data_IF_097191859711
#
_entry.id   IF_097191859711
#
_cell.length_a   1.000
_cell.length_b   1.000
_cell.length_c   1.000
_cell.angle_alpha   90.00
_cell.angle_beta   90.00
_cell.angle_gamma   90.00
#
_symmetry.space_group_name_H-M   'P 1'
#
loop_
_entity.id
_entity.type
_entity.pdbx_description
1 polymer ?
#
# COMPACT_ATOMS: atom_id res chain seq x y z
N UNK A 1 61.45 -19.93 -31.98
CA UNK A 1 61.21 -19.99 -30.91
C UNK A 1 59.72 -19.54 -30.26
N UNK A 2 58.65 -20.61 -29.74
CA UNK A 2 58.37 -20.65 -28.72
C UNK A 2 57.51 -19.42 -28.13
N UNK A 3 55.89 -19.42 -28.53
CA UNK A 3 55.20 -19.50 -27.38
C UNK A 3 54.92 -18.05 -26.34
N UNK A 4 53.70 -17.91 -26.06
CA UNK A 4 52.64 -17.69 -25.21
C UNK A 4 52.64 -16.28 -24.45
N UNK A 5 51.50 -15.51 -24.62
CA UNK A 5 49.79 -15.61 -23.48
C UNK A 5 50.05 -14.68 -22.30
N UNK A 6 48.99 -14.16 -22.12
CA UNK A 6 48.29 -13.24 -21.05
C UNK A 6 48.66 -11.78 -21.19
N UNK A 7 47.30 -11.23 -21.40
CA UNK A 7 46.27 -10.83 -20.74
C UNK A 7 46.69 -9.48 -19.87
N UNK A 8 45.32 -8.78 -19.80
CA UNK A 8 44.83 -8.29 -19.19
C UNK A 8 44.08 -6.52 -19.26
N UNK A 9 43.29 -6.24 -19.57
CA UNK A 9 42.08 -5.56 -19.46
C UNK A 9 42.80 -3.67 -18.91
N UNK A 10 42.55 -3.34 -20.22
CA UNK A 10 42.48 -1.59 -19.94
C UNK A 10 41.08 -1.27 -19.81
N UNK A 11 40.48 -0.76 -18.52
CA UNK A 11 39.63 0.31 -17.80
C UNK A 11 39.80 1.13 -18.07
N UNK A 12 39.25 1.46 -18.95
CA UNK A 12 38.94 3.30 -18.54
C UNK A 12 37.64 3.88 -18.20
N UNK A 13 37.97 4.20 -16.88
CA UNK A 13 36.95 5.04 -16.25
C UNK A 13 36.18 6.49 -17.03
N UNK A 14 35.19 6.40 -17.37
CA UNK A 14 35.02 7.70 -18.17
C UNK A 14 33.99 8.18 -17.15
N UNK A 15 34.40 8.97 -15.94
CA UNK A 15 33.38 9.62 -15.12
C UNK A 15 32.68 10.55 -16.01
N UNK A 16 30.96 11.15 -16.20
CA UNK A 16 30.01 12.00 -17.38
C UNK A 16 29.47 12.46 -16.40
N UNK A 17 29.66 13.78 -15.56
CA UNK A 17 28.94 14.41 -14.76
C UNK A 17 27.50 15.44 -15.91
N UNK A 18 26.85 14.43 -15.86
CA UNK A 18 25.76 15.57 -16.77
C UNK A 18 24.77 15.58 -15.49
N UNK A 19 25.05 16.67 -14.44
CA UNK A 19 23.78 17.38 -13.85
C UNK A 19 22.99 18.59 -14.93
N UNK A 20 21.66 17.85 -15.20
CA UNK A 20 20.57 18.97 -15.71
C UNK A 20 19.73 19.17 -14.95
N UNK A 21 19.93 19.66 -14.13
CA UNK A 21 18.59 20.09 -13.31
C UNK A 21 17.47 21.47 -14.04
N UNK A 22 16.13 20.01 -14.25
CA UNK A 22 15.47 21.43 -15.13
C UNK A 22 14.03 21.17 -14.46
N UNK A 23 14.13 21.63 -13.08
CA UNK A 23 13.04 21.94 -12.49
C UNK A 23 11.84 22.50 -13.27
N UNK A 24 10.95 21.61 -13.94
CA UNK A 24 9.99 22.06 -14.06
C UNK A 24 8.87 21.64 -12.94
N UNK A 25 8.80 23.09 -12.27
CA UNK A 25 7.19 23.29 -10.73
C UNK A 25 6.13 23.04 -12.08
N UNK A 26 5.96 21.83 -11.77
CA UNK A 26 3.61 22.12 -11.95
C UNK A 26 3.30 21.94 -10.86
N UNK A 27 2.71 22.85 -10.40
CA UNK A 27 1.58 22.59 -9.40
C UNK A 27 0.54 22.38 -10.33
N UNK A 28 0.07 21.19 -10.10
CA UNK A 28 -1.22 20.30 -9.60
C UNK A 28 -1.10 19.33 -8.82
N UNK A 29 -2.74 19.50 -8.12
CA UNK A 29 -2.57 19.02 -6.55
C UNK A 29 -2.82 16.95 -6.69
N UNK A 30 -2.41 16.47 -5.39
CA UNK A 30 -2.80 15.22 -5.07
C UNK A 30 -2.58 15.71 -3.51
N UNK A 31 -3.59 15.94 -2.88
CA UNK A 31 -3.65 16.37 -1.49
C UNK A 31 -2.66 17.63 -1.38
N UNK A 32 -2.94 18.97 0.07
CA UNK A 32 -2.38 19.27 0.24
C UNK A 32 -0.82 18.81 0.63
N UNK A 33 -0.80 17.75 0.60
CA UNK A 33 0.80 17.53 0.64
C UNK A 33 1.21 16.92 -0.46
N UNK A 34 1.95 17.80 -0.48
CA UNK A 34 3.07 17.89 -1.64
C UNK A 34 3.53 15.97 -1.92
N UNK A 35 3.60 15.72 -2.68
CA UNK A 35 4.30 14.36 -3.62
C UNK A 35 5.21 14.16 -2.99
N UNK A 36 5.99 13.85 -2.29
CA UNK A 36 7.37 14.03 -1.44
C UNK A 36 8.23 13.39 -2.76
N UNK A 37 9.12 14.75 -3.04
CA UNK A 37 9.81 14.72 -4.54
C UNK A 37 11.28 14.20 -3.34
N UNK A 38 11.70 12.98 -3.57
CA UNK A 38 12.76 12.15 -3.08
C UNK A 38 12.81 10.84 -3.78
N UNK A 39 12.38 10.24 -5.10
CA UNK A 39 12.56 9.04 -5.91
C UNK A 39 13.65 9.70 -6.95
N UNK A 40 15.15 9.45 -5.87
CA UNK A 40 16.06 9.45 -6.45
C UNK A 40 17.32 8.55 -5.80
N UNK A 41 17.49 7.38 -6.94
CA UNK A 41 18.31 6.20 -6.09
C UNK A 41 19.16 6.32 -4.90
N UNK A 42 18.52 5.50 -3.77
CA UNK A 42 19.40 5.21 -3.02
C UNK A 42 18.90 4.38 -1.73
N UNK A 43 19.12 2.83 -1.66
CA UNK A 43 18.64 1.97 -0.36
C UNK A 43 19.84 3.02 0.56
N UNK A 44 18.85 3.79 1.44
CA UNK A 44 19.31 4.08 2.57
C UNK A 44 18.47 5.25 3.25
N UNK A 45 17.65 5.27 3.92
CA UNK A 45 17.54 6.15 5.57
C UNK A 45 17.88 7.46 5.40
N UNK A 46 16.56 8.38 5.28
CA UNK A 46 15.88 9.71 6.06
C UNK A 46 14.49 9.68 5.80
N UNK A 47 13.69 8.71 7.01
CA UNK A 47 12.44 9.18 7.44
C UNK A 47 12.99 9.85 8.50
N UNK A 48 12.63 11.22 8.76
CA UNK A 48 12.55 11.73 10.37
C UNK A 48 12.24 11.12 11.59
N UNK A 49 11.70 10.46 11.34
CA UNK A 49 10.28 9.47 12.25
C UNK A 49 11.32 8.55 12.72
N UNK A 50 12.18 7.94 11.96
CA UNK A 50 12.93 6.90 12.59
C UNK A 50 15.08 7.16 12.46
N UNK A 51 14.84 8.11 13.80
CA UNK A 51 16.13 8.71 13.63
C UNK A 51 17.23 7.42 15.09
N UNK A 52 16.20 6.95 15.92
CA UNK A 52 16.16 5.96 16.30
C UNK A 52 16.45 4.66 16.06
N UNK A 53 16.49 4.54 14.43
CA UNK A 53 16.48 2.93 13.67
C UNK A 53 17.90 3.51 13.08
N UNK A 54 18.41 4.78 12.83
CA UNK A 54 20.02 4.76 12.48
C UNK A 54 21.23 3.97 13.48
N UNK A 55 21.58 3.48 12.76
CA UNK A 55 22.65 2.95 12.91
C UNK A 55 22.95 1.61 14.64
N UNK A 56 21.12 0.99 14.60
CA UNK A 56 20.87 0.16 15.00
C UNK A 56 21.58 -0.97 14.42
N UNK A 57 22.22 -2.23 14.84
CA UNK A 57 22.75 -3.67 14.72
C UNK A 57 21.79 -4.19 15.19
N UNK A 58 21.32 -5.10 13.71
CA UNK A 58 20.03 -5.83 14.09
C UNK A 58 20.73 -7.09 14.18
N UNK A 59 20.15 -8.21 14.91
CA UNK A 59 20.30 -9.51 15.35
C UNK A 59 19.52 -10.75 14.71
N UNK A 60 19.77 -11.06 13.64
CA UNK A 60 19.04 -11.44 12.85
C UNK A 60 18.76 -12.87 13.00
N UNK A 61 19.57 -13.43 13.94
CA UNK A 61 19.56 -15.01 14.51
C UNK A 61 18.51 -14.97 15.55
N UNK A 62 18.10 -13.70 16.37
CA UNK A 62 17.61 -13.84 17.28
C UNK A 62 15.74 -13.15 16.46
N UNK A 63 15.81 -12.16 16.22
CA UNK A 63 14.63 -11.86 15.41
C UNK A 63 14.62 -11.75 13.57
N UNK A 64 13.48 -11.82 13.57
CA UNK A 64 13.02 -12.08 12.38
C UNK A 64 12.51 -10.76 11.07
N UNK A 65 12.49 -9.56 11.73
CA UNK A 65 12.83 -8.51 10.82
C UNK A 65 12.61 -7.09 11.88
N UNK A 66 13.03 -5.87 11.44
CA UNK A 66 13.62 -4.59 12.20
C UNK A 66 12.51 -4.02 13.29
N UNK A 67 11.45 -4.33 13.22
CA UNK A 67 10.33 -3.69 14.17
C UNK A 67 10.14 -4.69 15.33
N UNK A 68 10.34 -6.11 15.01
CA UNK A 68 10.43 -7.01 15.90
C UNK A 68 11.11 -7.12 17.09
N UNK A 69 12.15 -6.35 16.83
CA UNK A 69 13.72 -6.08 17.68
C UNK A 69 13.40 -4.76 18.48
N UNK A 70 13.16 -3.84 16.91
CA UNK A 70 12.94 -2.49 17.78
C UNK A 70 11.52 -2.81 18.97
N UNK A 71 10.65 -2.89 18.84
CA UNK A 71 9.55 -3.35 19.73
C UNK A 71 10.11 -3.59 20.97
N UNK A 72 10.48 -5.22 20.82
CA UNK A 72 11.80 -5.97 22.30
C UNK A 72 12.03 -5.20 23.00
N UNK A 73 13.20 -4.02 22.52
CA UNK A 73 14.09 -3.26 22.99
C UNK A 73 13.61 -2.58 23.34
N UNK A 74 11.92 -1.67 23.15
CA UNK A 74 11.28 -1.02 23.68
C UNK A 74 11.68 0.57 23.06
N UNK A 75 12.71 0.36 21.31
CA UNK A 75 12.78 1.16 21.07
C UNK A 75 11.45 2.18 20.21
N UNK A 76 11.71 3.68 20.27
CA UNK A 76 10.73 4.40 19.20
C UNK A 76 10.97 4.11 17.95
N UNK A 77 10.16 4.05 16.67
CA UNK A 77 9.81 3.58 15.54
C UNK A 77 8.40 3.81 14.75
N UNK A 78 8.38 4.45 13.90
CA UNK A 78 7.18 4.82 12.93
C UNK A 78 6.71 3.64 12.68
N UNK A 79 5.67 2.85 13.62
CA UNK A 79 4.90 1.36 13.60
C UNK A 79 4.07 1.83 11.95
N UNK A 80 3.85 2.82 11.40
CA UNK A 80 3.80 2.72 9.59
C UNK A 80 4.36 2.87 8.54
N UNK A 81 6.16 2.48 9.01
CA UNK A 81 7.10 2.23 7.88
C UNK A 81 7.10 0.85 7.83
N UNK A 82 6.26 0.39 6.51
CA UNK A 82 5.67 -0.95 6.56
C UNK A 82 7.27 -1.84 6.16
N UNK A 83 8.14 -1.12 5.78
CA UNK A 83 9.93 -1.12 5.49
C UNK A 83 10.85 -2.17 6.86
N UNK A 84 9.54 -1.40 8.03
CA UNK A 84 10.27 -2.43 9.28
C UNK A 84 9.74 -3.47 9.37
N UNK A 85 9.03 -4.05 8.55
CA UNK A 85 8.53 -5.40 8.89
C UNK A 85 8.61 -6.46 8.08
N UNK A 86 9.34 -5.86 6.41
CA UNK A 86 10.30 -6.65 6.07
C UNK A 86 11.13 -7.89 6.88
N UNK A 87 11.03 -9.02 6.44
CA UNK A 87 12.18 -10.06 6.82
C UNK A 87 13.47 -10.03 6.78
N UNK A 88 14.13 -9.93 7.29
CA UNK A 88 15.78 -9.91 7.21
C UNK A 88 16.48 -10.60 6.15
N UNK A 89 16.07 -11.93 5.80
CA UNK A 89 16.36 -13.50 5.55
C UNK A 89 15.70 -12.78 3.80
N UNK A 90 14.35 -13.22 3.77
CA UNK A 90 13.71 -13.11 2.67
C UNK A 90 13.60 -11.50 1.88
N UNK A 91 13.67 -10.41 2.62
CA UNK A 91 13.07 -9.35 2.79
C UNK A 91 11.31 -9.16 2.39
N UNK A 92 10.59 -10.48 2.49
CA UNK A 92 9.31 -10.73 2.26
C UNK A 92 8.66 -9.53 3.53
N UNK A 93 7.67 -8.48 2.75
CA UNK A 93 6.59 -8.16 4.08
C UNK A 93 5.75 -8.93 5.00
N UNK A 94 6.07 -9.08 5.89
CA UNK A 94 5.11 -10.00 7.05
C UNK A 94 3.85 -8.63 7.73
N UNK A 95 3.38 -8.70 6.53
CA UNK A 95 1.87 -8.03 6.48
C UNK A 95 0.64 -8.05 7.45
N UNK A 96 0.47 -8.99 8.08
CA UNK A 96 -0.20 -9.65 8.87
C UNK A 96 0.58 -8.57 10.19
N UNK A 97 1.56 -8.97 10.30
CA UNK A 97 2.44 -8.14 12.26
C UNK A 97 2.26 -6.86 11.69
N UNK A 98 2.30 -6.47 10.36
CA UNK A 98 2.36 -4.82 10.14
C UNK A 98 0.73 -4.38 10.47
N UNK A 99 -0.17 -5.00 9.94
CA UNK A 99 -1.48 -4.44 10.33
C UNK A 99 -1.97 -4.17 11.46
N UNK A 100 -1.52 -5.21 12.38
CA UNK A 100 -1.64 -5.81 13.65
C UNK A 100 -1.24 -4.49 14.29
N UNK A 101 0.41 -4.10 14.40
CA UNK A 101 0.67 -3.44 14.81
C UNK A 101 0.24 -1.83 15.14
N UNK A 102 -0.79 -1.40 13.56
CA UNK A 102 -1.64 -0.43 13.32
C UNK A 102 -2.88 -0.81 13.64
N UNK A 103 -3.23 -1.61 14.66
CA UNK A 103 -4.59 -1.74 15.03
C UNK A 103 -5.41 -2.04 14.01
N UNK A 104 -5.00 -2.66 12.97
CA UNK A 104 -5.88 -3.72 11.75
C UNK A 104 -5.54 -4.88 11.74
N UNK A 105 -6.65 -5.79 11.20
CA UNK A 105 -5.70 -7.31 10.93
C UNK A 105 -6.00 -7.06 8.95
N UNK A 106 -5.83 -8.15 9.03
CA UNK A 106 -6.10 -7.90 7.07
C UNK A 106 -6.55 -9.00 6.67
N UNK A 107 -7.89 -9.32 6.24
CA UNK A 107 -8.49 -10.19 4.97
C UNK A 107 -8.20 -10.19 3.83
N UNK A 108 -8.49 -11.38 2.75
CA UNK A 108 -7.92 -11.35 1.50
C UNK A 108 -9.42 -12.00 0.58
N UNK A 109 -9.58 -11.02 -0.51
CA UNK A 109 -10.74 -11.43 -0.98
C UNK A 109 -9.82 -11.42 -2.14
N UNK A 110 -10.75 -12.81 -3.31
CA UNK A 110 -10.34 -13.20 -4.76
C UNK A 110 -11.83 -13.93 -5.07
N UNK A 111 -12.48 -12.69 -6.51
CA UNK A 111 -13.58 -13.40 -6.90
C UNK A 111 -13.61 -15.00 -7.47
N UNK A 112 -12.52 -15.21 -7.22
CA UNK A 112 -12.36 -16.66 -8.04
C UNK A 112 -12.43 -17.78 -6.67
N UNK A 113 -12.43 -17.97 -6.12
CA UNK A 113 -12.62 -18.46 -4.50
C UNK A 113 -13.39 -18.16 -3.34
N UNK A 114 -14.48 -17.87 -3.61
CA UNK A 114 -15.57 -17.90 -3.00
C UNK A 114 -15.79 -19.43 -2.19
N UNK A 115 -15.57 -19.67 -0.83
CA UNK A 115 -16.04 -20.68 -0.15
C UNK A 115 -17.50 -20.41 0.65
N UNK A 116 -18.30 -21.36 1.26
CA UNK A 116 -19.81 -21.01 2.34
C UNK A 116 -18.97 -22.44 3.04
N UNK A 117 -18.78 -21.51 3.96
CA UNK A 117 -18.61 -22.87 5.17
C UNK A 117 -19.98 -23.18 5.66
N UNK A 118 -19.94 -24.50 6.02
CA UNK A 118 -21.00 -25.14 6.90
C UNK A 118 -21.99 -24.28 7.81
N UNK A 119 -20.77 -22.94 8.60
CA UNK A 119 -21.98 -22.32 9.52
C UNK A 119 -22.60 -21.32 9.08
N UNK A 120 -22.57 -20.84 7.36
CA UNK A 120 -23.35 -20.14 6.44
C UNK A 120 -22.03 -18.79 6.86
N UNK A 121 -20.95 -18.57 7.36
CA UNK A 121 -20.04 -18.00 7.17
C UNK A 121 -19.39 -17.58 5.67
N UNK A 122 -18.86 -16.76 5.14
CA UNK A 122 -18.10 -16.75 3.67
C UNK A 122 -16.59 -16.56 4.22
N UNK A 123 -16.20 -17.45 3.84
CA UNK A 123 -14.28 -17.30 3.83
C UNK A 123 -14.20 -16.84 2.31
N UNK A 124 -13.24 -15.96 2.12
CA UNK A 124 -12.66 -15.13 1.57
C UNK A 124 -10.84 -15.41 1.66
N UNK A 125 -10.15 -16.73 1.15
CA UNK A 125 -8.77 -16.20 1.15
C UNK A 125 -7.63 -16.79 -0.52
N UNK A 126 -7.15 -16.39 -0.55
CA UNK A 126 -6.19 -16.64 -2.00
C UNK A 126 -5.95 -18.26 -2.20
N UNK A 127 -6.84 -19.09 -2.53
CA UNK A 127 -6.85 -20.33 -3.01
C UNK A 127 -6.09 -20.07 -4.20
N UNK A 128 -4.84 -20.37 -4.31
CA UNK A 128 -3.90 -20.40 -5.57
C UNK A 128 -3.70 -22.05 -5.70
N UNK A 129 -3.98 -22.91 -5.58
CA UNK A 129 -4.32 -24.74 -5.40
C UNK A 129 -4.96 -24.70 -6.90
N UNK A 130 -6.16 -24.21 -7.15
CA UNK A 130 -6.85 -24.51 -8.33
C UNK A 130 -6.46 -23.79 -9.44
N UNK A 131 -5.33 -24.20 -10.28
CA UNK A 131 -4.95 -24.14 -11.19
C UNK A 131 -6.12 -23.66 -12.49
N UNK A 132 -7.11 -24.01 -12.29
CA UNK A 132 -8.17 -24.41 -13.35
C UNK A 132 -9.12 -23.00 -13.28
N UNK A 133 -8.61 -22.23 -12.16
CA UNK A 133 -9.24 -20.90 -12.21
C UNK A 133 -7.88 -19.74 -12.52
N UNK A 134 -8.37 -18.95 -14.17
CA UNK A 134 -7.64 -18.14 -14.20
C UNK A 134 -7.73 -17.16 -13.37
N UNK A 135 -6.61 -16.84 -12.35
CA UNK A 135 -6.79 -15.55 -12.19
C UNK A 135 -6.44 -14.47 -12.94
N UNK A 136 -7.91 -13.44 -12.67
CA UNK A 136 -7.85 -12.73 -13.30
C UNK A 136 -6.77 -11.65 -13.32
N UNK A 137 -5.35 -11.58 -14.09
CA UNK A 137 -4.49 -10.47 -14.22
C UNK A 137 -4.48 -10.16 -15.29
N UNK A 138 -5.10 -8.80 -16.19
CA UNK A 138 -4.74 -8.69 -17.61
C UNK A 138 -4.65 -6.89 -17.50
N UNK A 139 -3.44 -6.31 -18.17
CA UNK A 139 -3.41 -5.68 -19.00
C UNK A 139 -4.92 -4.86 -19.46
N UNK A 140 -5.29 -3.48 -18.68
CA UNK A 140 -6.36 -2.89 -19.56
C UNK A 140 -6.26 -1.97 -19.81
N UNK A 141 -6.62 -1.12 -20.36
CA UNK A 141 -7.04 0.07 -20.79
C UNK A 141 -8.32 0.86 -20.50
N UNK A 142 -8.06 2.12 -19.28
CA UNK A 142 -9.20 2.56 -18.98
C UNK A 142 -9.60 3.47 -20.08
N UNK A 143 -10.81 4.17 -19.58
CA UNK A 143 -11.50 5.64 -20.36
C UNK A 143 -11.00 6.35 -20.70
N UNK A 144 -9.57 6.46 -19.81
CA UNK A 144 -8.56 7.85 -19.81
C UNK A 144 -7.72 7.69 -21.22
N UNK A 145 -7.82 6.35 -21.87
CA UNK A 145 -6.77 5.72 -22.57
C UNK A 145 -5.15 4.84 -21.83
N UNK A 146 -5.23 5.45 -20.72
CA UNK A 146 -4.26 4.91 -20.00
C UNK A 146 -4.36 3.36 -19.19
N UNK A 147 -2.98 2.63 -19.84
CA UNK A 147 -3.03 1.26 -19.28
C UNK A 147 -2.68 1.06 -18.26
N UNK A 148 -3.32 0.16 -17.61
CA UNK A 148 -2.83 -0.60 -15.98
C UNK A 148 -3.19 -1.81 -15.98
N UNK A 149 -2.77 -2.44 -14.80
CA UNK A 149 -2.98 -3.85 -14.73
C UNK A 149 -3.50 -4.54 -13.30
N UNK A 150 -4.94 -4.95 -13.85
CA UNK A 150 -6.40 -5.46 -13.14
C UNK A 150 -6.08 -6.38 -12.34
N UNK A 151 -5.88 -6.69 -11.14
CA UNK A 151 -6.27 -8.08 -10.68
C UNK A 151 -7.35 -8.09 -9.48
N UNK A 152 -8.13 -9.09 -10.13
CA UNK A 152 -8.96 -9.81 -8.75
C UNK A 152 -8.79 -10.10 -7.46
N UNK A 153 -7.79 -10.24 -7.66
CA UNK A 153 -7.08 -10.54 -5.84
C UNK A 153 -6.72 -9.20 -5.63
N UNK A 154 -7.24 -9.23 -3.76
CA UNK A 154 -7.29 -8.09 -3.36
C UNK A 154 -6.59 -8.04 -1.44
N UNK A 155 -6.36 -7.23 -1.11
CA UNK A 155 -5.83 -7.69 0.56
C UNK A 155 -6.30 -6.00 0.88
N UNK A 156 -7.40 -6.75 1.68
CA UNK A 156 -7.83 -5.60 2.65
C UNK A 156 -7.33 -5.50 3.97
N UNK A 157 -7.46 -3.86 4.53
CA UNK A 157 -6.85 -4.15 5.98
C UNK A 157 -8.02 -3.13 6.47
N UNK A 158 -8.87 -4.45 7.85
CA UNK A 158 -9.37 -4.10 7.94
C UNK A 158 -9.49 -3.31 9.16
N UNK A 159 -9.86 -2.91 10.42
CA UNK A 159 -9.76 -1.94 11.67
C UNK A 159 -10.21 -2.81 12.45
N UNK A 160 -9.60 -3.13 13.45
CA UNK A 160 -10.01 -3.77 14.68
C UNK A 160 -10.90 -3.00 15.30
N UNK A 161 -12.13 -3.11 15.13
CA UNK A 161 -13.67 -2.44 16.11
C UNK A 161 -14.38 -3.37 16.51
N UNK A 162 -14.61 -3.53 17.74
CA UNK A 162 -15.27 -4.60 18.43
C UNK A 162 -17.55 -4.53 17.78
N UNK A 163 -17.60 -3.21 17.45
CA UNK A 163 -18.91 -3.16 16.98
C UNK A 163 -19.37 -3.44 15.85
N UNK A 164 -18.30 -3.39 14.73
CA UNK A 164 -18.55 -3.06 13.44
C UNK A 164 -18.36 -4.45 12.63
N UNK A 165 -18.90 -5.35 13.58
CA UNK A 165 -18.41 -7.09 13.22
C UNK A 165 -18.62 -7.13 11.57
N UNK A 166 -20.20 -6.74 11.09
CA UNK A 166 -20.42 -7.10 9.95
C UNK A 166 -20.08 -6.59 8.72
N UNK A 167 -19.14 -4.92 8.54
CA UNK A 167 -18.56 -3.88 7.70
C UNK A 167 -17.56 -3.46 8.03
N UNK A 168 -16.42 -3.69 8.62
CA UNK A 168 -15.08 -3.20 9.53
C UNK A 168 -14.80 -1.96 8.01
N UNK A 169 -13.99 -0.36 9.03
CA UNK A 169 -13.25 0.67 8.12
C UNK A 169 -12.25 -0.29 7.13
N UNK A 170 -12.35 -0.61 5.92
CA UNK A 170 -11.60 -1.24 5.07
C UNK A 170 -10.75 -0.68 3.91
N UNK A 171 -9.65 -0.68 3.58
CA UNK A 171 -8.45 -0.08 3.00
C UNK A 171 -8.15 -1.40 1.74
N UNK A 172 -8.20 -1.32 0.77
CA UNK A 172 -8.00 -2.07 -0.36
C UNK A 172 -7.12 -1.72 -1.09
N UNK A 173 -6.38 -3.01 -1.47
CA UNK A 173 -4.81 -2.99 -2.63
C UNK A 173 -5.14 -4.26 -3.42
N UNK A 174 -4.60 -4.03 -4.37
CA UNK A 174 -5.06 -4.96 -5.85
C UNK A 174 -3.20 -6.16 -5.11
N UNK A 175 -3.75 -7.38 -5.21
CA UNK A 175 -2.94 -8.49 -4.60
C UNK A 175 -2.18 -9.06 -6.50
N UNK A 176 -1.20 -9.37 -6.77
CA UNK A 176 -0.48 -9.92 -7.79
C UNK A 176 0.51 -10.80 -7.90
N UNK A 177 0.32 -12.12 -8.50
CA UNK A 177 0.96 -13.25 -8.66
C UNK A 177 2.15 -13.40 -8.99
N UNK A 178 2.34 -11.81 -9.68
CA UNK A 178 4.02 -11.65 -10.42
C UNK A 178 4.33 -10.41 -10.67
N UNK A 179 5.67 -9.81 -9.93
CA UNK A 179 5.93 -8.56 -9.89
C UNK A 179 5.60 -7.74 -10.79
N UNK A 180 5.87 -7.97 -12.18
CA UNK A 180 5.85 -7.44 -13.49
C UNK A 180 4.47 -7.14 -13.93
N UNK A 181 3.70 -7.27 -13.09
CA UNK A 181 2.13 -7.14 -13.29
C UNK A 181 1.77 -6.23 -12.25
N UNK A 182 2.62 -5.53 -11.35
CA UNK A 182 2.47 -4.88 -10.11
C UNK A 182 2.12 -3.28 -10.32
N UNK A 183 1.06 -2.78 -11.03
CA UNK A 183 0.74 -1.38 -11.14
C UNK A 183 0.32 -1.06 -9.90
N UNK A 184 0.69 0.12 -9.65
CA UNK A 184 0.22 0.99 -8.35
C UNK A 184 -1.18 1.15 -9.00
N UNK A 185 -2.21 0.61 -8.03
CA UNK A 185 -3.98 1.54 -7.78
C UNK A 185 -4.21 1.59 -6.58
N UNK A 186 -4.96 3.34 -6.59
CA UNK A 186 -5.06 4.05 -5.32
C UNK A 186 -6.25 3.00 -4.46
N UNK A 187 -5.56 3.05 -3.41
CA UNK A 187 -6.65 2.47 -2.23
C UNK A 187 -8.05 2.75 -2.05
N UNK A 188 -9.09 1.72 -2.26
CA UNK A 188 -10.45 2.13 -2.33
C UNK A 188 -10.42 1.64 -0.72
N UNK A 189 -11.38 2.55 0.23
CA UNK A 189 -11.50 2.88 0.98
C UNK A 189 -13.53 2.42 1.57
N UNK A 190 -13.75 1.60 2.66
CA UNK A 190 -15.16 1.58 2.86
C UNK A 190 -15.20 1.81 4.18
N UNK A 191 -16.25 2.26 4.45
CA UNK A 191 -16.72 3.23 5.55
C UNK A 191 -18.13 2.55 5.95
N UNK A 192 -18.21 2.38 7.04
CA UNK A 192 -19.57 1.90 7.18
C UNK A 192 -20.42 2.79 7.86
N UNK A 193 -21.84 2.51 7.62
CA UNK A 193 -22.81 3.35 8.31
C UNK A 193 -22.70 3.72 9.75
N UNK A 194 -22.67 4.62 10.14
CA UNK A 194 -22.53 5.63 11.46
C UNK A 194 -23.12 6.88 11.82
N UNK A 195 -23.22 7.49 12.95
CA UNK A 195 -23.68 8.30 13.55
C UNK A 195 -23.04 9.46 15.01
N UNK A 196 -23.01 10.13 14.79
CA UNK A 196 -22.51 11.43 15.93
C UNK A 196 -23.41 11.11 17.18
N UNK A 197 -22.93 11.57 18.15
CA UNK A 197 -23.45 11.16 19.04
C UNK A 197 -25.19 12.47 19.73
N UNK A 198 -25.35 12.78 18.14
CA UNK A 198 -26.34 13.99 18.11
C UNK A 198 -27.51 12.89 17.55
N UNK A 199 -27.27 11.94 17.14
CA UNK A 199 -27.44 10.88 15.74
C UNK A 199 -27.55 11.53 14.55
N UNK A 200 -26.71 12.15 14.26
CA UNK A 200 -26.49 12.85 13.05
C UNK A 200 -25.85 11.37 12.05
N UNK A 201 -26.98 10.96 11.01
CA UNK A 201 -26.58 10.24 10.74
C UNK A 201 -25.38 10.06 9.09
N UNK A 202 -24.23 8.87 9.03
CA UNK A 202 -23.99 9.34 7.68
C UNK A 202 -24.11 7.49 6.96
N UNK A 203 -24.49 7.41 6.03
CA UNK A 203 -24.61 5.92 5.56
C UNK A 203 -23.52 5.33 4.85
N UNK A 204 -23.52 4.37 4.63
CA UNK A 204 -22.41 3.23 4.33
C UNK A 204 -21.64 3.86 3.27
N UNK A 205 -20.87 4.35 2.66
CA UNK A 205 -19.70 5.12 2.01
C UNK A 205 -18.85 4.40 1.44
N UNK A 206 -18.44 4.45 0.31
CA UNK A 206 -16.84 3.95 -0.44
C UNK A 206 -16.33 5.78 -0.73
N UNK A 207 -14.92 5.42 -0.52
CA UNK A 207 -13.93 6.75 -0.73
C UNK A 207 -12.81 6.28 -1.93
N UNK A 208 -12.06 7.01 -2.31
CA UNK A 208 -11.57 6.89 -3.22
C UNK A 208 -10.81 8.27 -4.01
N UNK A 209 -9.46 8.34 -4.26
CA UNK A 209 -8.91 9.58 -4.72
C UNK A 209 -9.35 10.01 -5.61
N UNK A 210 -9.75 11.01 -6.39
CA UNK A 210 -10.09 11.48 -7.28
C UNK A 210 -9.22 11.23 -8.65
N UNK A 211 -7.87 11.37 -8.59
CA UNK A 211 -6.97 11.28 -9.12
C UNK A 211 -7.11 9.89 -9.60
N UNK A 212 -7.41 8.67 -9.16
CA UNK A 212 -7.30 7.17 -9.54
C UNK A 212 -9.13 6.48 -10.17
N UNK A 213 -9.60 7.73 -9.94
CA UNK A 213 -10.66 7.21 -9.83
C UNK A 213 -10.96 8.34 -11.85
N UNK A 214 -10.04 9.27 -11.95
CA UNK A 214 -10.34 9.80 -13.50
C UNK A 214 -8.97 9.41 -14.01
N UNK A 215 -7.95 8.38 -13.92
CA UNK A 215 -7.42 7.30 -14.43
C UNK A 215 -8.54 6.22 -15.19
N UNK A 216 -9.24 5.78 -14.62
CA UNK A 216 -10.54 5.07 -14.78
C UNK A 216 -11.62 5.51 -15.52
N UNK A 217 -12.36 6.63 -15.28
CA UNK A 217 -13.61 7.06 -15.80
C UNK A 217 -13.04 8.31 -17.32
N UNK A 218 -11.85 8.58 -17.51
CA UNK A 218 -11.55 9.36 -18.55
C UNK A 218 -11.58 10.76 -18.68
N UNK A 219 -11.44 11.44 -17.42
CA UNK A 219 -11.58 12.89 -16.40
C UNK A 219 -10.41 13.13 -16.02
N UNK A 220 -9.22 12.63 -16.71
CA UNK A 220 -7.29 13.04 -16.19
C UNK A 220 -7.41 14.44 -17.02
N UNK A 221 -6.69 15.68 -16.54
CA UNK A 221 -6.63 16.52 -17.09
C UNK A 221 -4.98 16.48 -17.65
N UNK A 222 -4.93 17.05 -18.64
CA UNK A 222 -3.13 16.91 -18.99
C UNK A 222 -2.21 16.65 -17.93
N UNK A 223 -1.92 17.31 -17.23
CA UNK A 223 -1.36 17.46 -15.94
C UNK A 223 -0.71 16.11 -15.25
N UNK A 224 -2.62 15.61 -14.98
CA UNK A 224 -2.12 14.72 -14.08
C UNK A 224 -1.96 13.29 -15.45
N UNK A 225 -2.54 13.01 -16.42
CA UNK A 225 -2.26 12.24 -17.62
C UNK A 225 -0.76 12.02 -17.78
N UNK A 226 -0.02 13.38 -17.96
CA UNK A 226 1.76 13.05 -17.55
C UNK A 226 2.16 12.60 -16.62
N UNK A 227 1.49 13.18 -15.47
CA UNK A 227 2.26 12.43 -14.22
C UNK A 227 2.02 10.73 -14.28
N UNK A 228 0.97 10.56 -14.54
CA UNK A 228 0.12 8.77 -14.67
C UNK A 228 1.41 8.29 -15.68
N UNK A 229 2.03 8.69 -17.05
CA UNK A 229 3.01 8.28 -17.24
C UNK A 229 4.30 7.90 -17.27
N UNK A 230 4.36 9.04 -16.46
CA UNK A 230 5.73 9.22 -15.80
C UNK A 230 5.95 8.34 -14.49
N UNK A 231 4.95 8.42 -13.79
CA UNK A 231 5.24 7.50 -12.47
C UNK A 231 4.44 6.43 -12.15
N UNK A 232 3.19 6.31 -12.81
CA UNK A 232 1.85 5.25 -12.00
C UNK A 232 2.13 4.29 -13.58
N UNK A 233 1.88 4.87 -14.69
CA UNK A 233 1.82 3.71 -15.95
C UNK A 233 2.95 2.37 -16.13
N UNK A 234 3.35 2.13 -15.01
CA UNK A 234 4.30 1.20 -14.57
C UNK A 234 4.24 0.44 -13.63
N UNK A 235 5.27 -0.66 -13.55
CA UNK A 235 5.34 -1.27 -12.02
C UNK A 235 5.53 -0.48 -11.34
N UNK A 236 5.47 -0.09 -10.46
CA UNK A 236 5.71 0.37 -8.91
C UNK A 236 6.04 -0.37 -7.64
N UNK A 237 7.60 -0.62 -7.43
CA UNK A 237 8.07 -0.77 -5.66
C UNK A 237 7.64 -2.42 -6.09
N UNK A 238 7.40 -3.17 -6.67
CA UNK A 238 6.61 -4.79 -6.35
C UNK A 238 7.13 -5.27 -4.95
N UNK A 239 6.77 -5.37 -4.05
CA UNK A 239 6.85 -5.82 -2.57
C UNK A 239 6.42 -7.06 -2.55
N UNK A 240 7.04 -8.51 -2.08
CA UNK A 240 6.74 -9.81 -1.90
C UNK A 240 6.46 -10.08 -0.80
N UNK A 241 5.10 -10.33 -0.42
CA UNK A 241 4.49 -10.80 1.05
C UNK A 241 4.75 -12.02 1.31
N UNK A 242 5.06 -12.44 2.85
CA UNK A 242 5.46 -13.22 3.18
C UNK A 242 4.13 -14.37 2.89
N UNK A 243 3.92 -15.01 2.25
CA UNK A 243 2.65 -15.90 1.92
C UNK A 243 2.76 -17.40 1.68
N UNK A 244 2.28 -18.61 2.80
CA UNK A 244 2.76 -19.61 2.77
C UNK A 244 2.41 -20.10 1.36
N UNK A 245 1.28 -20.64 0.56
CA UNK A 245 1.19 -21.30 -0.72
C UNK A 245 1.90 -21.10 -2.09
N UNK A 246 1.95 -19.45 -2.15
CA UNK A 246 2.74 -19.00 -3.42
C UNK A 246 3.24 -17.30 -3.14
N UNK A 247 4.59 -17.00 -3.99
CA UNK A 247 4.91 -15.84 -3.81
C UNK A 247 3.78 -15.08 -4.39
N UNK A 248 2.94 -14.05 -3.79
CA UNK A 248 2.42 -12.66 -4.59
C UNK A 248 2.85 -11.59 -4.21
N UNK A 249 2.45 -10.63 -4.47
CA UNK A 249 3.21 -9.36 -4.26
C UNK A 249 1.85 -8.05 -4.38
N UNK A 250 2.56 -6.92 -3.93
CA UNK A 250 1.72 -5.67 -3.45
C UNK A 250 2.52 -4.35 -4.19
N UNK A 251 1.81 -3.35 -4.80
CA UNK A 251 2.84 -1.94 -5.39
C UNK A 251 3.16 -1.29 -3.40
N UNK A 252 4.53 -1.39 -3.25
CA UNK A 252 5.14 -0.66 -2.32
C UNK A 252 4.27 1.16 -2.32
N UNK A 253 4.22 1.53 -3.27
CA UNK A 253 3.46 2.57 -3.06
C UNK A 253 1.83 2.81 -2.85
N UNK A 254 0.94 1.69 -3.29
CA UNK A 254 -0.22 1.32 -2.32
C UNK A 254 0.40 0.77 -0.76
N UNK A 255 1.22 0.40 -0.54
CA UNK A 255 1.28 0.45 0.74
C UNK A 255 2.11 1.58 1.85
N UNK A 256 2.31 2.57 1.20
CA UNK A 256 2.79 3.63 1.78
C UNK A 256 1.63 4.65 1.62
N UNK A 257 0.34 4.41 0.57
CA UNK A 257 -0.90 5.23 0.71
C UNK A 257 -1.97 4.65 1.41
N UNK A 258 -1.76 3.22 1.80
CA UNK A 258 -2.18 2.53 2.64
C UNK A 258 -2.01 2.88 4.26
N UNK A 259 -0.62 3.04 4.71
CA UNK A 259 0.11 3.79 5.67
C UNK A 259 -0.42 5.07 6.13
N UNK A 260 -0.21 5.95 5.22
CA UNK A 260 -1.27 7.04 5.52
C UNK A 260 -2.81 7.13 5.72
N UNK A 261 -2.92 6.50 4.96
CA UNK A 261 -4.57 6.35 5.13
C UNK A 261 -4.99 5.58 6.72
N UNK A 262 -4.47 4.84 6.78
CA UNK A 262 -4.13 4.11 8.25
C UNK A 262 -4.39 5.06 9.71
N UNK A 263 -2.96 5.87 9.33
CA UNK A 263 -2.56 6.68 10.39
C UNK A 263 -3.63 8.25 10.43
N UNK A 264 -4.52 8.69 9.53
CA UNK A 264 -5.53 9.22 9.51
C UNK A 264 -6.90 8.59 9.95
N UNK A 265 -7.06 7.53 9.77
CA UNK A 265 -8.36 6.70 10.34
C UNK A 265 -8.09 6.87 11.79
N UNK A 266 -6.92 6.24 12.88
CA UNK A 266 -6.39 5.89 13.51
C UNK A 266 -6.44 7.38 14.68
N UNK A 267 -6.43 8.47 14.12
CA UNK A 267 -6.05 9.81 14.63
C UNK A 267 -7.58 10.01 14.69
N UNK A 268 -8.80 9.71 14.25
CA UNK A 268 -9.81 9.79 14.44
C UNK A 268 -10.50 9.04 15.60
N UNK A 269 -10.03 8.04 16.44
CA UNK A 269 -10.33 7.30 17.02
C UNK A 269 -9.40 7.62 18.89
N UNK A 270 -10.15 7.83 19.99
CA UNK A 270 -9.12 8.10 20.87
C UNK A 270 -8.97 7.68 21.49
N UNK A 271 -9.99 6.06 21.88
CA UNK A 271 -9.83 5.07 22.19
C UNK A 271 -10.21 4.11 21.53
N UNK A 272 -10.37 2.91 22.28
CA UNK A 272 -10.99 1.65 21.63
C UNK A 272 -12.29 1.54 22.44
N UNK A 273 -13.04 2.54 23.03
CA UNK A 273 -14.20 2.10 23.84
C UNK A 273 -15.47 1.59 22.92
N UNK A 274 -15.98 0.92 22.57
CA UNK A 274 -17.06 -0.15 21.48
C UNK A 274 -18.62 1.30 21.67
N UNK A 275 -18.67 2.13 22.64
CA UNK A 275 -19.68 3.12 22.81
C UNK A 275 -19.28 4.13 22.07
N UNK A 276 -18.13 4.26 21.85
CA UNK A 276 -17.94 5.69 20.92
C UNK A 276 -17.56 5.07 19.99
N UNK A 277 -17.70 4.24 19.17
CA UNK A 277 -16.97 3.81 18.08
C UNK A 277 -18.15 4.16 16.92
N UNK A 278 -19.34 4.11 16.82
CA UNK A 278 -19.95 5.12 15.81
C UNK A 278 -19.70 5.97 15.78
N UNK A 279 -19.08 6.88 16.82
CA UNK A 279 -18.90 8.74 16.74
C UNK A 279 -17.45 8.82 16.32
N UNK A 280 -16.63 7.77 16.39
CA UNK A 280 -14.83 7.80 15.54
C UNK A 280 -15.41 7.36 13.97
N UNK A 281 -16.07 6.73 13.62
CA UNK A 281 -16.79 6.12 11.94
C UNK A 281 -17.12 7.15 11.59
N UNK A 282 -18.38 7.80 12.21
CA UNK A 282 -18.68 9.10 11.46
C UNK A 282 -17.55 10.55 11.47
N UNK A 283 -16.60 10.79 12.11
CA UNK A 283 -15.43 11.33 12.44
C UNK A 283 -14.59 10.89 10.92
N UNK A 284 -14.37 9.70 10.73
CA UNK A 284 -13.70 8.54 9.59
C UNK A 284 -14.34 9.79 8.28
N UNK A 285 -16.03 9.39 8.24
CA UNK A 285 -16.33 10.33 6.86
C UNK A 285 -16.60 11.28 6.63
N UNK A 286 -16.54 12.40 7.91
CA UNK A 286 -15.98 13.64 8.02
C UNK A 286 -15.00 14.25 7.49
N UNK A 287 -13.65 13.84 8.20
CA UNK A 287 -12.95 13.85 7.50
C UNK A 287 -12.28 13.42 5.82
N UNK A 288 -12.81 12.77 5.49
CA UNK A 288 -12.78 11.98 3.97
C UNK A 288 -13.73 12.71 3.37
N UNK A 289 -14.74 13.40 3.48
CA UNK A 289 -15.58 14.21 3.15
C UNK A 289 -15.26 15.52 2.77
N UNK A 290 -13.95 15.50 3.88
CA UNK A 290 -13.25 17.24 3.75
C UNK A 290 -12.12 17.36 3.26
N UNK A 291 -11.62 16.29 2.57
CA UNK A 291 -9.99 16.44 1.93
C UNK A 291 -10.60 16.45 1.29
N UNK A 292 -9.71 17.70 0.09
CA UNK A 292 -9.04 17.68 -1.32
C UNK A 292 -8.71 16.71 -2.16
N UNK A 293 -9.66 16.13 -2.94
CA UNK A 293 -8.85 15.05 -3.70
C UNK A 293 -9.12 13.61 -3.19
N UNK A 294 -10.38 13.83 -2.32
CA UNK A 294 -10.89 12.39 -1.96
C UNK A 294 -12.67 12.28 -2.78
N UNK A 295 -12.92 10.98 -3.00
CA UNK A 295 -14.28 11.37 -3.80
C UNK A 295 -14.74 10.05 -3.17
N UNK A 296 -16.36 10.64 -2.64
CA UNK A 296 -17.48 9.79 -2.34
C UNK A 296 -18.36 8.73 -3.62
N UNK A 297 -18.05 7.54 -3.80
CA UNK A 297 -18.01 6.89 -4.76
C UNK A 297 -19.40 6.44 -4.60
N UNK A 298 -20.49 6.09 -3.50
CA UNK A 298 -21.30 5.64 -3.06
C UNK A 298 -21.55 6.31 -1.57
#
# INVERSE_FOLDING_TARGET
>A
MKRNIFASLLAVAVISVSTVNSSLVAEAGVLGLKPSANQGSQSSTTNTANTDVQGVTYDTMKYQYPAQQLAAENRQFDKYDWRLFQRFDTQELMYNEWATAMNFHTSEFSNNVYRMNEDGTKTYFFDFSESSLKYFEVEMIGSSGKKFFRSDNKLCFDRNDEVNTYIPISLEVRVYTSPEKCFPFGTRITVPGSHDHNWNIIPFSQYQENFWVNVLNGSLTPEESALYDANYGKIVDPVKLYYPSRPIYVSGWCLTDVAQKIKLINDCFKDENPENCSAYVYNVHKMFQSMNGIKKLR
#
